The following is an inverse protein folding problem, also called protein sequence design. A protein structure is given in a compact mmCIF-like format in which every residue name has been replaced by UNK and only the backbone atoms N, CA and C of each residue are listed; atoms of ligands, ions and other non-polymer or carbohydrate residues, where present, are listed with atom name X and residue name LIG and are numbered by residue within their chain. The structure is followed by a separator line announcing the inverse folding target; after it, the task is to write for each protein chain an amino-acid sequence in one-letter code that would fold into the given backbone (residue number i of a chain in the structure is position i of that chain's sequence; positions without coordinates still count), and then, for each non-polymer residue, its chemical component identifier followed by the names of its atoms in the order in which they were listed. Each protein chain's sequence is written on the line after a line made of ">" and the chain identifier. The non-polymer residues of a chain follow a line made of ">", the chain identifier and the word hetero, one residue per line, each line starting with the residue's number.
data_IF_503489216210
#
_entry.id   IF_503489216210
#
_cell.length_a   1.000
_cell.length_b   1.000
_cell.length_c   1.000
_cell.angle_alpha   90.00
_cell.angle_beta   90.00
_cell.angle_gamma   90.00
#
_symmetry.space_group_name_H-M   'P 1'
#
loop_
_entity.id
_entity.type
_entity.pdbx_description
1 polymer ?
#
# COMPACT_ATOMS: atom_id res chain seq x y z
N UNK A 1 -14.83 7.52 -2.31
CA UNK A 1 -14.13 8.05 -3.84
C UNK A 1 -13.09 6.70 -4.24
N UNK A 2 -13.13 6.87 -5.59
CA UNK A 2 -12.63 5.70 -6.09
C UNK A 2 -10.99 6.02 -6.36
N UNK A 3 -10.31 5.02 -5.64
CA UNK A 3 -8.61 5.76 -6.27
C UNK A 3 -8.31 4.39 -6.82
N UNK A 4 -7.09 4.59 -7.62
CA UNK A 4 -6.55 3.41 -8.49
C UNK A 4 -4.99 4.08 -8.38
N UNK A 5 -3.80 2.97 -7.54
CA UNK A 5 -2.82 3.11 -7.29
C UNK A 5 -2.11 1.78 -7.85
N UNK A 6 -0.94 1.69 -8.18
CA UNK A 6 0.09 0.51 -8.56
C UNK A 6 0.40 -0.12 -7.84
N UNK A 7 1.31 -1.33 -7.72
CA UNK A 7 1.74 -2.02 -6.53
C UNK A 7 3.05 -3.02 -7.41
N UNK A 8 4.12 -2.43 -6.46
CA UNK A 8 4.95 -3.52 -6.81
C UNK A 8 5.24 -4.49 -5.89
N UNK A 9 5.18 -5.59 -6.00
CA UNK A 9 5.34 -7.02 -5.01
C UNK A 9 6.69 -7.36 -5.56
N UNK A 10 7.57 -7.88 -4.82
CA UNK A 10 9.17 -8.57 -4.78
C UNK A 10 9.00 -9.32 -4.02
N UNK A 11 9.22 -10.75 -4.37
CA UNK A 11 10.04 -11.79 -3.00
C UNK A 11 11.13 -11.44 -2.45
N UNK A 12 11.18 -11.06 -1.64
CA UNK A 12 12.76 -11.10 -0.62
C UNK A 12 12.48 -12.05 0.54
N UNK A 13 13.43 -12.82 0.07
CA UNK A 13 13.64 -14.15 1.69
C UNK A 13 12.70 -14.66 1.20
N UNK A 14 11.93 -14.71 2.74
CA UNK A 14 10.69 -15.64 3.51
C UNK A 14 9.28 -14.55 2.93
N UNK A 15 9.70 -13.91 2.69
CA UNK A 15 8.10 -13.02 2.13
C UNK A 15 8.27 -11.62 0.81
N UNK A 16 7.02 -11.84 0.76
CA UNK A 16 6.75 -10.45 -0.29
C UNK A 16 6.16 -8.94 0.30
N UNK A 17 6.89 -8.74 -0.56
CA UNK A 17 7.19 -7.10 0.26
C UNK A 17 6.32 -6.26 -1.24
N UNK A 18 5.07 -5.91 -0.50
CA UNK A 18 4.43 -4.98 -1.56
C UNK A 18 4.93 -3.62 -1.48
N UNK A 19 4.86 -2.90 -2.40
CA UNK A 19 5.20 -1.28 -2.38
C UNK A 19 4.37 -0.59 -3.46
N UNK A 20 3.74 0.95 -2.88
CA UNK A 20 2.35 1.72 -3.65
C UNK A 20 3.65 2.86 -3.72
N UNK A 21 4.21 3.08 -5.09
CA UNK A 21 5.88 4.41 -5.34
C UNK A 21 4.81 5.91 -5.25
N UNK A 22 3.64 5.86 -5.65
CA UNK A 22 2.38 6.87 -5.82
C UNK A 22 1.97 7.95 -4.42
N UNK A 23 2.14 6.73 -2.96
CA UNK A 23 1.91 7.04 -2.02
C UNK A 23 2.73 6.62 -0.99
N UNK A 24 4.41 5.94 -1.60
CA UNK A 24 5.03 5.78 -0.73
C UNK A 24 4.86 4.32 0.52
N UNK A 25 3.88 4.04 0.16
CA UNK A 25 3.29 3.02 1.38
C UNK A 25 3.70 1.31 0.93
N UNK A 26 4.25 0.72 1.78
CA UNK A 26 4.71 -0.39 2.10
C UNK A 26 4.40 -1.47 3.06
N UNK A 27 3.91 -2.68 2.31
CA UNK A 27 3.50 -3.60 3.27
C UNK A 27 4.36 -4.69 2.93
N UNK A 28 3.83 -6.41 3.57
CA UNK A 28 4.76 -7.60 3.60
C UNK A 28 3.73 -8.48 3.81
N UNK A 29 3.67 -9.50 2.85
CA UNK A 29 3.08 -11.50 3.21
C UNK A 29 3.93 -12.06 2.73
N UNK A 30 3.20 -13.62 3.47
CA UNK A 30 4.17 -14.56 3.50
C UNK A 30 3.46 -15.25 1.64
N UNK A 31 2.89 -15.05 1.42
CA UNK A 31 2.29 -15.17 -0.20
C UNK A 31 2.63 -13.32 -0.48
N UNK A 32 1.87 -13.27 -2.22
CA UNK A 32 1.61 -12.31 -2.64
C UNK A 32 0.20 -12.22 -2.51
N UNK A 33 -0.76 -12.77 -2.40
CA UNK A 33 -2.21 -12.67 -2.30
C UNK A 33 -2.11 -11.84 -0.90
N UNK A 34 -1.50 -12.34 0.39
CA UNK A 34 -1.42 -11.48 1.79
C UNK A 34 -0.56 -10.29 1.53
N UNK A 35 0.61 -10.44 0.68
CA UNK A 35 0.99 -8.77 0.58
C UNK A 35 0.39 -8.25 -0.15
N UNK A 36 -0.58 -8.34 -1.03
CA UNK A 36 -1.55 -7.55 -1.65
C UNK A 36 -2.74 -6.99 -0.50
N UNK A 37 -3.31 -7.54 -0.06
CA UNK A 37 -4.05 -7.15 1.09
C UNK A 37 -3.94 -6.43 2.21
N UNK A 38 -2.56 -6.74 2.57
CA UNK A 38 -2.10 -6.04 3.62
C UNK A 38 -1.91 -4.51 3.01
N UNK A 39 -1.39 -4.23 1.87
CA UNK A 39 -0.98 -3.18 0.97
C UNK A 39 -2.12 -2.49 0.94
N UNK A 40 -2.94 -3.02 0.57
CA UNK A 40 -4.57 -2.63 0.65
C UNK A 40 -4.85 -1.62 1.89
N UNK A 41 -5.01 -2.35 3.08
CA UNK A 41 -5.00 -2.17 4.55
C UNK A 41 -4.39 -0.56 4.72
N UNK A 42 -2.84 -0.81 4.21
CA UNK A 42 -2.32 0.10 4.65
C UNK A 42 -2.22 1.68 4.09
N UNK A 43 -2.73 1.61 2.22
CA UNK A 43 -3.16 2.48 2.05
C UNK A 43 -4.27 3.17 2.06
N UNK A 44 -5.45 2.29 2.65
CA UNK A 44 -6.91 2.87 3.78
C UNK A 44 -6.20 3.55 4.71
N UNK A 45 -5.88 3.15 5.30
CA UNK A 45 -5.31 4.05 6.77
C UNK A 45 -4.56 4.94 6.22
N UNK A 46 -3.46 5.03 5.48
CA UNK A 46 -2.93 6.28 4.66
C UNK A 46 -3.77 7.16 4.65
N UNK A 47 -5.02 6.65 3.85
CA UNK A 47 -6.09 7.54 3.02
C UNK A 47 -6.72 8.45 4.09
N UNK A 48 -6.68 7.44 5.26
CA UNK A 48 -8.12 8.08 6.51
C UNK A 48 -7.36 8.97 7.23
N UNK A 49 -5.89 8.85 7.34
CA UNK A 49 -4.89 9.90 8.56
C UNK A 49 -4.53 11.21 7.66
N UNK A 50 -4.23 11.02 5.84
CA UNK A 50 -3.74 12.11 5.18
C UNK A 50 -4.05 12.40 3.76
N UNK A 51 -5.34 11.43 3.93
CA UNK A 51 -6.27 11.74 2.34
C UNK A 51 -7.30 13.24 3.17
N UNK A 52 -8.03 13.18 1.77
CA UNK A 52 -8.34 14.55 1.92
C UNK A 52 -8.29 16.23 2.21
N UNK A 53 -7.58 16.12 3.54
CA UNK A 53 -7.09 16.92 4.29
C UNK A 53 -5.47 18.00 3.44
N UNK A 54 -5.22 16.94 2.58
CA UNK A 54 -4.12 16.96 1.57
C UNK A 54 -4.27 18.48 0.92
N UNK A 55 -5.67 18.59 0.35
CA UNK A 55 -5.95 20.48 -0.38
C UNK A 55 -5.98 21.49 0.75
N UNK A 56 -5.31 21.71 2.07
CA UNK A 56 -6.22 22.60 2.37
C UNK A 56 -3.98 23.25 3.49
N UNK A 57 -2.70 22.86 2.82
CA UNK A 57 -1.36 23.53 3.34
C UNK A 57 -0.70 23.45 1.39
#
# INVERSE_FOLDING_TARGET
>A
MIYRFSALITKEEEWYVARCPELGVTSQGKDVESARANLREAIELYLETWGPSLASH
#
